data_IF_190617645483
#
_entry.id   IF_190617645483
#
_cell.length_a   1.000
_cell.length_b   1.000
_cell.length_c   1.000
_cell.angle_alpha   90.00
_cell.angle_beta   90.00
_cell.angle_gamma   90.00
#
_symmetry.space_group_name_H-M   'P 1'
#
loop_
_entity.id
_entity.type
_entity.pdbx_description
1 polymer ?
#
# COMPACT_ATOMS: atom_id res chain seq x y z
N UNK A 1 23.35 -3.44 -7.21
CA UNK A 1 23.39 -2.70 -5.76
C UNK A 1 23.83 -1.40 -5.36
N UNK A 2 23.57 -0.60 -5.56
CA UNK A 2 24.53 0.95 -5.62
C UNK A 2 24.24 1.57 -4.26
N UNK A 3 25.43 1.89 -2.91
CA UNK A 3 25.32 2.61 -2.08
C UNK A 3 25.38 4.27 -2.78
N UNK A 4 24.38 5.08 -2.80
CA UNK A 4 24.61 6.82 -3.12
C UNK A 4 23.72 7.51 -2.04
N UNK A 5 24.55 8.31 -1.02
CA UNK A 5 24.50 9.34 0.08
C UNK A 5 23.99 8.53 1.00
N UNK A 6 24.64 7.19 1.26
CA UNK A 6 24.17 6.27 2.87
C UNK A 6 22.70 5.66 2.44
N UNK A 7 22.20 5.75 1.24
CA UNK A 7 21.04 4.62 0.18
C UNK A 7 21.13 3.81 -0.26
N UNK A 8 20.37 2.67 -0.40
CA UNK A 8 20.84 1.51 -1.05
C UNK A 8 19.67 1.81 -2.16
N UNK A 9 20.55 1.48 -3.16
CA UNK A 9 19.95 2.21 -4.47
C UNK A 9 20.11 0.61 -5.30
N UNK A 10 18.84 0.25 -5.81
CA UNK A 10 18.22 -0.80 -7.13
C UNK A 10 17.86 -0.52 -8.44
N UNK A 11 18.13 -1.07 -9.61
CA UNK A 11 17.75 -0.59 -10.76
C UNK A 11 16.77 -1.29 -10.34
N UNK A 12 16.07 -1.06 -11.71
CA UNK A 12 14.46 -1.73 -12.13
C UNK A 12 14.06 -3.02 -12.33
N UNK A 13 15.14 -4.31 -12.62
CA UNK A 13 14.67 -5.25 -12.90
C UNK A 13 14.91 -5.76 -11.23
N UNK A 14 15.94 -5.38 -10.32
CA UNK A 14 15.85 -5.49 -8.58
C UNK A 14 14.71 -5.09 -8.37
N UNK A 15 14.73 -3.96 -7.97
CA UNK A 15 13.40 -3.45 -7.61
C UNK A 15 12.20 -4.17 -7.86
N UNK A 16 11.80 -4.71 -9.14
CA UNK A 16 10.51 -5.88 -9.74
C UNK A 16 10.78 -7.02 -8.68
N UNK A 17 11.86 -7.44 -8.34
CA UNK A 17 12.34 -8.45 -7.85
C UNK A 17 11.74 -8.41 -6.27
N UNK A 18 12.75 -7.23 -5.91
CA UNK A 18 12.24 -7.27 -4.53
C UNK A 18 10.67 -7.19 -4.54
N UNK A 19 9.97 -6.36 -5.26
CA UNK A 19 8.54 -6.20 -5.49
C UNK A 19 7.83 -7.61 -5.55
N UNK A 20 8.24 -8.56 -6.04
CA UNK A 20 7.47 -9.57 -6.89
C UNK A 20 6.53 -8.92 -8.08
N UNK A 21 7.00 -8.14 -8.68
CA UNK A 21 6.14 -7.61 -9.83
C UNK A 21 6.87 -7.12 -11.18
N UNK A 22 6.15 -7.14 -12.16
CA UNK A 22 6.71 -6.67 -13.22
C UNK A 22 7.87 -5.64 -13.44
N UNK A 23 8.84 -5.68 -14.44
CA UNK A 23 9.33 -4.38 -14.36
C UNK A 23 8.78 -3.12 -15.00
N UNK A 24 7.53 -3.86 -15.48
CA UNK A 24 6.40 -2.38 -15.83
C UNK A 24 5.84 -2.12 -15.12
N UNK A 25 5.27 -2.97 -14.07
CA UNK A 25 4.64 -1.97 -12.69
C UNK A 25 5.50 -1.49 -12.17
N UNK A 26 7.36 -1.36 -12.44
CA UNK A 26 8.12 -0.45 -11.40
C UNK A 26 8.17 0.57 -12.05
N UNK A 27 8.34 0.65 -13.65
CA UNK A 27 8.31 2.05 -14.49
C UNK A 27 7.05 2.88 -14.57
N UNK A 28 5.63 2.14 -14.44
CA UNK A 28 4.45 3.16 -14.21
C UNK A 28 4.71 3.72 -12.65
N UNK A 29 4.61 2.99 -12.36
CA UNK A 29 5.04 3.82 -10.44
C UNK A 29 5.58 5.29 -10.32
N UNK A 30 7.16 4.91 -11.28
CA UNK A 30 7.98 6.07 -11.56
C UNK A 30 7.28 6.81 -12.23
N UNK A 31 6.79 6.61 -13.52
CA UNK A 31 6.06 7.85 -14.05
C UNK A 31 4.82 8.46 -13.83
N UNK A 32 3.98 7.96 -12.30
CA UNK A 32 3.02 8.47 -11.66
C UNK A 32 3.33 9.20 -10.45
N UNK A 33 5.02 9.31 -10.52
CA UNK A 33 5.35 9.92 -9.45
C UNK A 33 5.19 8.84 -7.74
N UNK A 34 5.20 7.98 -7.62
CA UNK A 34 4.89 6.87 -6.55
C UNK A 34 6.16 6.49 -6.69
N UNK A 35 6.98 6.35 -7.03
CA UNK A 35 8.12 6.31 -6.70
C UNK A 35 9.56 7.24 -7.26
N UNK A 36 10.18 8.07 -6.78
CA UNK A 36 11.28 8.64 -7.20
C UNK A 36 12.34 7.54 -7.76
N UNK A 37 13.15 7.94 -8.91
CA UNK A 37 14.06 7.39 -9.71
C UNK A 37 15.08 8.48 -10.00
N UNK A 38 16.26 7.90 -9.62
CA UNK A 38 17.31 8.84 -10.16
C UNK A 38 17.93 8.42 -11.38
N UNK A 39 18.22 8.92 -12.63
CA UNK A 39 18.72 8.59 -13.48
C UNK A 39 20.24 8.46 -13.48
N UNK A 40 21.01 7.27 -13.96
CA UNK A 40 22.55 7.28 -14.23
C UNK A 40 22.78 6.25 -15.62
N UNK A 41 23.15 7.32 -16.52
CA UNK A 41 23.15 6.84 -17.70
C UNK A 41 21.78 6.43 -18.27
N UNK A 42 22.22 5.12 -18.80
CA UNK A 42 20.73 4.62 -19.27
C UNK A 42 19.67 3.97 -18.53
N UNK A 43 20.28 3.99 -16.94
CA UNK A 43 19.19 3.24 -16.22
C UNK A 43 18.48 4.14 -15.13
N UNK A 44 17.62 3.83 -14.92
CA UNK A 44 16.69 4.33 -13.40
C UNK A 44 16.83 3.73 -12.40
N UNK A 45 17.67 4.00 -11.39
CA UNK A 45 17.83 3.65 -9.97
C UNK A 45 16.48 4.37 -8.76
N UNK A 46 16.73 3.42 -8.08
CA UNK A 46 15.12 3.38 -7.12
C UNK A 46 15.84 3.57 -5.88
N UNK A 47 15.47 3.96 -4.79
CA UNK A 47 15.93 3.60 -3.37
C UNK A 47 14.74 2.06 -2.54
N UNK A 48 15.63 1.23 -2.42
CA UNK A 48 15.25 -0.07 -2.01
C UNK A 48 14.50 0.36 -1.09
N UNK A 49 14.21 1.12 0.03
CA UNK A 49 13.26 0.96 1.46
C UNK A 49 12.02 1.77 0.87
N UNK A 50 12.25 2.66 -0.48
CA UNK A 50 10.47 3.41 -1.18
C UNK A 50 9.76 2.21 -1.85
N UNK A 51 10.57 1.11 -2.61
CA UNK A 51 10.22 -0.01 -3.52
C UNK A 51 9.59 -0.63 -2.56
N UNK A 52 10.14 -1.49 -1.00
CA UNK A 52 9.58 -1.67 -0.17
C UNK A 52 8.21 -1.35 0.22
N UNK A 53 8.38 0.02 0.80
CA UNK A 53 7.09 1.19 1.31
C UNK A 53 5.98 1.16 0.41
N UNK A 54 6.18 1.06 -1.05
CA UNK A 54 5.20 0.95 -2.13
C UNK A 54 4.52 -0.18 -2.41
N UNK A 55 5.05 -1.20 -2.26
CA UNK A 55 4.82 -2.59 -2.10
C UNK A 55 3.77 -2.99 -0.56
N UNK A 56 3.93 -2.83 0.12
CA UNK A 56 2.87 -2.72 1.68
C UNK A 56 2.09 -1.79 1.28
N UNK A 57 1.89 -0.39 1.02
CA UNK A 57 0.44 0.41 0.57
C UNK A 57 -0.10 -0.83 -0.98
N UNK A 58 -0.05 -1.53 -1.49
CA UNK A 58 -0.46 -1.87 -2.17
C UNK A 58 -1.46 -3.13 -1.55
N UNK A 59 -2.20 -3.03 -1.92
CA UNK A 59 -3.30 -4.50 -1.61
C UNK A 59 -2.65 -5.87 -2.40
N UNK A 60 -2.63 -6.96 -1.50
CA UNK A 60 -1.97 -8.05 -1.88
C UNK A 60 -2.59 -8.68 -3.00
N UNK A 61 -1.39 -8.98 -4.13
CA UNK A 61 -2.24 -9.37 -5.45
C UNK A 61 -2.87 -10.91 -5.44
N UNK A 62 -2.74 -11.26 -4.10
CA UNK A 62 -3.14 -12.73 -4.28
C UNK A 62 -5.06 -12.79 -4.05
N UNK A 63 -4.87 -11.70 -2.86
CA UNK A 63 -6.33 -11.27 -2.58
C UNK A 63 -7.34 -10.46 -3.77
N UNK A 64 -6.23 -9.50 -4.95
CA UNK A 64 -7.10 -9.56 -6.26
C UNK A 64 -7.62 -10.41 -7.32
N UNK A 65 -7.58 -11.70 -6.89
CA UNK A 65 -7.94 -13.16 -7.02
C UNK A 65 -8.79 -14.08 -6.35
N UNK A 66 -9.06 -13.29 -5.23
CA UNK A 66 -10.20 -13.33 -4.51
C UNK A 66 -11.56 -13.56 -4.88
N UNK A 67 -12.65 -13.79 -5.48
CA UNK A 67 -13.99 -13.80 -5.48
C UNK A 67 -14.95 -13.17 -4.38
N UNK A 68 -15.74 -12.47 -4.54
CA UNK A 68 -16.47 -11.55 -3.54
C UNK A 68 -16.92 -12.77 -2.57
N UNK A 69 -17.41 -13.44 -2.75
CA UNK A 69 -17.80 -14.06 -2.04
C UNK A 69 -16.44 -15.21 -0.88
N UNK A 70 -15.80 -15.22 -1.27
CA UNK A 70 -14.66 -15.75 -0.58
C UNK A 70 -13.92 -14.13 0.19
N UNK A 71 -14.09 -12.88 -0.39
CA UNK A 71 -13.90 -12.18 0.36
C UNK A 71 -14.49 -11.69 1.60
N UNK A 72 -16.01 -11.74 1.51
CA UNK A 72 -17.21 -12.21 2.14
C UNK A 72 -16.97 -12.84 3.57
N UNK A 73 -16.27 -13.84 3.23
CA UNK A 73 -16.49 -15.00 4.15
C UNK A 73 -15.37 -14.68 4.88
N UNK A 74 -14.07 -14.31 4.95
CA UNK A 74 -13.24 -13.41 5.39
C UNK A 74 -13.19 -12.89 6.41
N UNK A 75 -14.18 -11.80 5.41
CA UNK A 75 -14.23 -10.42 6.47
C UNK A 75 -15.87 -11.13 7.86
N UNK A 76 -16.66 -12.22 7.55
CA UNK A 76 -17.53 -12.27 8.62
C UNK A 76 -16.77 -13.21 9.30
N UNK A 77 -15.58 -14.03 9.00
CA UNK A 77 -14.77 -14.31 10.52
C UNK A 77 -13.66 -13.44 11.07
N UNK A 78 -13.18 -12.41 10.45
CA UNK A 78 -12.61 -11.31 11.17
C UNK A 78 -13.73 -10.70 12.04
N UNK A 79 -14.63 -10.07 11.59
CA UNK A 79 -15.76 -9.53 12.41
C UNK A 79 -16.36 -10.02 13.75
N UNK A 80 -16.16 -11.60 13.37
CA UNK A 80 -16.37 -12.41 14.71
C UNK A 80 -15.60 -12.20 15.96
N UNK A 81 -16.75 -11.56 17.02
CA UNK A 81 -16.49 -11.50 18.28
C UNK A 81 -15.98 -9.74 18.27
N UNK A 82 -15.85 -8.78 17.17
CA UNK A 82 -15.91 -7.23 17.57
C UNK A 82 -17.62 -7.11 18.09
N UNK A 83 -17.71 -7.06 19.41
CA UNK A 83 -19.00 -6.79 19.81
C UNK A 83 -18.45 -4.68 19.79
N UNK A 84 -18.48 -4.22 18.53
CA UNK A 84 -18.45 -2.85 18.80
C UNK A 84 -19.72 -2.08 17.97
N UNK A 85 -20.38 -0.99 18.17
CA UNK A 85 -21.28 -0.68 16.95
C UNK A 85 -20.74 -0.22 15.58
N UNK A 86 -21.93 -0.52 14.79
CA UNK A 86 -21.22 -0.30 13.47
C UNK A 86 -20.76 0.79 12.98
N UNK A 87 -19.77 1.14 11.75
CA UNK A 87 -19.32 2.48 11.61
C UNK A 87 -20.14 3.33 11.68
N UNK A 88 -21.38 3.34 11.11
CA UNK A 88 -22.46 3.82 11.75
C UNK A 88 -22.89 4.08 13.04
N UNK A 89 -23.30 3.42 13.73
CA UNK A 89 -23.20 3.64 15.13
C UNK A 89 -22.03 4.70 15.84
N UNK A 90 -20.66 4.28 15.43
CA UNK A 90 -19.17 5.15 15.83
C UNK A 90 -20.34 6.88 15.54
N UNK A 91 -20.14 6.70 13.57
CA UNK A 91 -21.00 8.33 12.99
C UNK A 91 -21.94 8.81 13.86
N UNK A 92 -23.01 8.53 14.16
CA UNK A 92 -24.05 9.00 15.12
C UNK A 92 -23.43 9.56 16.36
N UNK A 93 -22.81 8.79 17.16
CA UNK A 93 -22.19 8.85 18.40
C UNK A 93 -21.14 9.93 18.06
N UNK A 94 -20.07 10.45 17.44
CA UNK A 94 -19.50 11.07 17.24
C UNK A 94 -20.40 12.54 16.96
N UNK A 95 -21.44 12.05 16.02
CA UNK A 95 -22.46 13.52 16.17
C UNK A 95 -22.64 14.12 17.14
N UNK A 96 -23.51 13.36 17.88
CA UNK A 96 -23.90 13.38 18.91
C UNK A 96 -23.09 14.01 20.30
N UNK A 97 -22.10 13.60 20.27
CA UNK A 97 -20.56 14.37 21.36
C UNK A 97 -20.44 15.75 20.74
N UNK A 98 -20.32 16.33 19.98
CA UNK A 98 -20.27 17.42 18.93
C UNK A 98 -21.36 18.72 19.22
N UNK A 99 -22.44 17.98 19.02
CA UNK A 99 -24.15 18.63 19.17
C UNK A 99 -23.93 18.69 20.73
N UNK A 100 -23.64 17.92 21.25
CA UNK A 100 -24.10 17.86 22.86
C UNK A 100 -22.36 18.97 23.66
N UNK A 101 -21.70 19.33 23.14
CA UNK A 101 -20.32 19.92 23.56
C UNK A 101 -20.54 21.36 22.94
N UNK A 102 -21.57 21.70 21.90
CA UNK A 102 -21.75 22.98 21.49
C UNK A 102 -22.80 23.51 22.53
N UNK A 103 -23.34 23.15 22.98
CA UNK A 103 -24.82 23.57 24.24
C UNK A 103 -24.06 24.03 25.49
#
# INVERSE_FOLDING_TARGET
MYLLDGVEMVDVREAARLAGRTPETIRRWVWSGRLEARRRGNRLLLARIDVLRQVGSQPDPARATETLSQWAADVAVLNRGRQGGTASDLAVEDRRARDDASR
#
